data_IF_830732700708
#
_entry.id   IF_830732700708
#
_cell.length_a   1.000
_cell.length_b   1.000
_cell.length_c   1.000
_cell.angle_alpha   90.00
_cell.angle_beta   90.00
_cell.angle_gamma   90.00
#
_symmetry.space_group_name_H-M   'P 1'
#
loop_
_entity.id
_entity.type
_entity.pdbx_description
1 polymer ?
#
# COMPACT_ATOMS: atom_id res chain seq x y z
N UNK A 1 39.82 -6.66 13.96
CA UNK A 1 39.00 -6.42 12.60
C UNK A 1 37.16 -5.64 12.68
N UNK A 2 37.46 -4.62 12.68
CA UNK A 2 35.86 -3.82 12.54
C UNK A 2 36.25 -2.53 11.62
N UNK A 3 35.85 -2.20 10.73
CA UNK A 3 36.25 -1.26 9.78
C UNK A 3 35.38 -1.34 8.73
N UNK A 4 34.04 -1.92 9.25
CA UNK A 4 32.77 -1.78 7.88
C UNK A 4 31.79 -0.58 7.85
N UNK A 5 31.79 0.31 8.99
CA UNK A 5 29.97 0.86 8.86
C UNK A 5 30.31 2.28 9.17
N UNK A 6 30.55 2.87 8.06
CA UNK A 6 30.88 4.28 7.98
C UNK A 6 31.15 4.54 6.30
N UNK A 7 29.93 3.95 5.01
CA UNK A 7 30.51 4.40 3.98
C UNK A 7 29.24 5.25 2.94
N UNK A 8 27.64 5.41 4.12
CA UNK A 8 26.85 5.80 2.82
C UNK A 8 26.61 7.35 3.23
N UNK A 9 27.42 8.27 3.79
CA UNK A 9 27.37 9.36 4.53
C UNK A 9 28.02 10.44 3.58
N UNK A 10 27.72 10.51 2.28
CA UNK A 10 28.43 11.51 1.38
C UNK A 10 27.18 11.37 0.40
N UNK A 11 26.85 11.81 0.27
CA UNK A 11 25.44 12.87 -0.50
C UNK A 11 25.17 14.16 -0.46
N UNK A 12 25.93 14.94 -0.99
CA UNK A 12 25.26 16.59 -0.88
C UNK A 12 24.67 17.29 -0.51
N UNK A 13 25.27 18.31 0.50
CA UNK A 13 24.45 19.40 0.87
C UNK A 13 24.55 19.98 -0.25
N UNK A 14 22.97 20.39 -0.91
CA UNK A 14 22.50 21.07 -1.92
C UNK A 14 22.54 22.79 -1.00
N UNK A 15 22.94 23.94 -1.73
CA UNK A 15 22.50 25.45 -1.14
C UNK A 15 21.13 25.29 -1.76
N UNK A 16 20.60 25.39 -0.73
CA UNK A 16 18.98 25.84 -0.44
C UNK A 16 18.88 26.92 -1.02
N UNK A 17 19.09 27.49 -2.57
CA UNK A 17 18.46 28.87 -2.85
C UNK A 17 17.17 29.19 -2.52
N UNK A 18 17.09 29.86 -1.18
CA UNK A 18 15.45 30.56 -0.57
C UNK A 18 15.34 31.66 -1.36
N UNK A 19 14.05 31.54 -2.76
CA UNK A 19 13.35 32.68 -3.37
C UNK A 19 12.46 33.00 -2.79
N UNK A 20 12.10 34.27 -1.95
CA UNK A 20 11.66 34.70 -1.32
C UNK A 20 10.30 35.96 -1.95
N UNK A 21 9.51 34.55 -3.00
CA UNK A 21 8.23 35.86 -3.92
C UNK A 21 7.00 35.91 -2.77
N UNK A 22 7.50 36.78 -2.67
CA UNK A 22 6.21 38.04 -1.79
C UNK A 22 4.73 37.27 -2.67
N UNK A 23 3.99 36.60 -1.50
CA UNK A 23 3.03 35.92 -1.36
C UNK A 23 1.79 36.79 -1.02
N UNK A 24 1.26 38.48 -1.75
CA UNK A 24 0.25 39.30 -1.28
C UNK A 24 -0.67 39.05 -1.64
N UNK A 25 -1.80 37.99 -1.70
CA UNK A 25 -2.91 38.28 -2.25
C UNK A 25 -4.24 37.68 -1.18
N UNK A 26 -4.67 39.08 -0.25
CA UNK A 26 -6.12 38.90 0.27
C UNK A 26 -6.70 37.60 0.47
N UNK A 27 -7.36 37.37 1.94
CA UNK A 27 -8.62 36.92 2.35
C UNK A 27 -9.55 36.45 1.26
N UNK A 28 -10.35 35.37 1.15
CA UNK A 28 -11.40 35.14 1.25
C UNK A 28 -11.98 33.72 1.67
N UNK A 29 -12.23 33.94 2.79
CA UNK A 29 -12.96 32.47 3.72
C UNK A 29 -14.77 32.07 2.60
N UNK A 30 -14.73 31.93 1.72
CA UNK A 30 -15.51 31.53 1.40
C UNK A 30 -16.25 29.58 2.04
N UNK A 31 -16.45 29.63 3.27
CA UNK A 31 -17.25 28.75 3.72
C UNK A 31 -18.53 28.42 3.26
N UNK A 32 -18.67 27.94 2.24
CA UNK A 32 -20.24 27.35 1.62
C UNK A 32 -20.22 25.80 2.56
N UNK A 33 -21.00 25.78 3.83
CA UNK A 33 -21.95 24.54 4.42
C UNK A 33 -23.13 24.72 3.96
N UNK A 34 -23.59 24.05 3.12
CA UNK A 34 -25.08 23.38 2.70
C UNK A 34 -24.91 22.21 2.61
N UNK A 35 -25.83 21.91 4.26
CA UNK A 35 -26.35 20.36 4.85
C UNK A 35 -27.85 20.87 4.28
N UNK A 36 -27.90 20.35 3.07
CA UNK A 36 -29.59 20.01 2.43
C UNK A 36 -30.11 18.37 3.09
N UNK A 37 -30.28 18.58 4.33
CA UNK A 37 -30.85 17.30 4.35
C UNK A 37 -32.60 16.79 4.25
N UNK A 38 -33.09 16.03 3.95
CA UNK A 38 -34.55 15.60 4.05
C UNK A 38 -35.41 15.83 2.72
N UNK A 39 -35.40 14.83 1.87
CA UNK A 39 -36.44 14.10 1.75
C UNK A 39 -38.11 14.83 0.86
N UNK A 40 -38.16 14.09 -0.59
CA UNK A 40 -39.35 14.15 -1.14
C UNK A 40 -39.32 12.99 -1.59
N UNK A 41 -40.32 12.02 -1.04
CA UNK A 41 -41.08 11.07 -1.62
C UNK A 41 -41.55 11.49 -3.22
N UNK A 42 -41.40 10.56 -4.21
CA UNK A 42 -41.94 10.34 -5.23
C UNK A 42 -42.13 9.07 -5.91
N UNK A 43 -42.73 7.76 -5.65
CA UNK A 43 -42.05 6.46 -6.71
C UNK A 43 -43.61 6.88 -7.84
N UNK A 44 -43.00 5.54 -8.86
CA UNK A 44 -41.54 5.14 -9.73
C UNK A 44 -41.60 5.66 -11.01
N UNK A 45 -40.47 5.93 -11.67
CA UNK A 45 -40.38 5.97 -13.40
C UNK A 45 -38.76 5.01 -13.45
N UNK A 46 -39.59 4.06 -14.07
CA UNK A 46 -38.38 3.11 -14.65
C UNK A 46 -37.12 3.63 -15.29
N UNK A 47 -36.11 3.35 -14.65
CA UNK A 47 -34.87 3.48 -15.53
C UNK A 47 -34.26 2.26 -15.24
N UNK A 48 -34.11 1.23 -16.22
CA UNK A 48 -33.45 0.11 -16.15
C UNK A 48 -31.52 1.01 -15.59
N UNK A 49 -31.42 0.76 -14.17
CA UNK A 49 -29.67 1.19 -13.92
C UNK A 49 -29.48 -0.17 -14.36
N UNK A 50 -29.10 -0.21 -15.54
CA UNK A 50 -27.72 -1.29 -15.12
C UNK A 50 -26.66 -0.93 -14.66
N UNK A 51 -26.68 -2.33 -13.25
CA UNK A 51 -25.51 -2.06 -12.52
C UNK A 51 -24.23 -2.75 -13.14
N UNK A 52 -23.72 -1.96 -14.15
CA UNK A 52 -22.46 -2.69 -14.34
C UNK A 52 -21.74 -3.12 -12.74
N UNK A 53 -21.97 -4.15 -12.90
CA UNK A 53 -21.04 -4.81 -11.55
C UNK A 53 -19.71 -4.96 -12.63
N UNK A 54 -19.12 -4.25 -12.18
CA UNK A 54 -17.72 -4.87 -12.90
C UNK A 54 -17.34 -5.99 -11.61
N UNK A 55 -17.34 -7.13 -12.09
CA UNK A 55 -16.79 -8.37 -11.64
C UNK A 55 -15.64 -8.52 -11.52
N UNK A 56 -14.99 -7.66 -10.28
CA UNK A 56 -13.71 -8.42 -10.37
C UNK A 56 -13.73 -9.79 -9.99
N UNK A 57 -13.50 -10.26 -11.54
CA UNK A 57 -12.93 -11.76 -10.86
C UNK A 57 -12.12 -11.97 -10.43
N UNK A 58 -11.75 -12.49 -9.34
CA UNK A 58 -10.82 -12.90 -8.46
C UNK A 58 -10.11 -14.15 -9.55
N UNK A 59 -8.89 -13.29 -10.21
CA UNK A 59 -8.72 -14.15 -11.19
C UNK A 59 -7.53 -15.44 -10.30
N UNK A 60 -7.91 -16.51 -10.07
CA UNK A 60 -7.14 -17.60 -9.47
C UNK A 60 -6.01 -17.86 -10.10
N UNK A 61 -5.30 -17.81 -9.27
CA UNK A 61 -3.64 -17.53 -9.49
C UNK A 61 -3.25 -19.01 -10.84
N UNK A 62 -3.41 -18.94 -11.97
CA UNK A 62 -2.58 -19.68 -12.39
C UNK A 62 -1.43 -19.23 -13.04
N UNK A 63 -0.20 -19.76 -12.86
CA UNK A 63 1.04 -18.83 -13.05
C UNK A 63 1.04 -19.27 -14.66
N UNK A 64 0.65 -18.13 -14.96
CA UNK A 64 0.64 -18.49 -16.76
C UNK A 64 2.12 -17.96 -17.47
N UNK A 65 2.95 -18.38 -18.34
CA UNK A 65 4.24 -18.30 -18.58
C UNK A 65 3.43 -16.94 -19.72
N UNK A 66 2.46 -16.20 -20.00
CA UNK A 66 2.30 -15.04 -20.73
C UNK A 66 1.45 -13.86 -19.99
N UNK A 67 2.14 -13.55 -18.70
CA UNK A 67 2.56 -12.33 -17.71
C UNK A 67 3.27 -11.70 -17.88
N UNK A 68 3.14 -10.57 -17.93
CA UNK A 68 3.99 -9.45 -18.12
C UNK A 68 4.76 -9.24 -16.78
N UNK A 69 6.58 -9.04 -16.32
CA UNK A 69 7.10 -8.51 -15.66
C UNK A 69 6.14 -7.98 -14.04
N UNK A 70 5.53 -6.80 -14.71
CA UNK A 70 4.45 -5.81 -14.13
C UNK A 70 3.53 -6.80 -13.44
N UNK A 71 2.69 -7.56 -14.01
CA UNK A 71 1.69 -8.41 -13.66
C UNK A 71 2.08 -9.63 -12.53
N UNK A 72 3.15 -10.20 -13.31
CA UNK A 72 3.48 -11.02 -11.56
C UNK A 72 4.39 -10.57 -10.38
N UNK A 73 4.48 -8.81 -10.71
CA UNK A 73 4.79 -8.12 -9.02
C UNK A 73 3.33 -7.62 -8.98
N UNK A 74 2.40 -7.89 -9.65
CA UNK A 74 1.16 -6.94 -9.33
C UNK A 74 0.83 -7.92 -8.52
N UNK A 75 0.34 -9.42 -8.93
CA UNK A 75 0.22 -10.61 -8.41
C UNK A 75 0.58 -11.31 -7.51
N UNK A 76 1.98 -10.84 -7.08
CA UNK A 76 3.00 -10.65 -5.92
C UNK A 76 2.38 -9.99 -4.64
N UNK A 77 2.27 -8.95 -5.00
CA UNK A 77 1.36 -8.02 -4.07
C UNK A 77 0.66 -8.14 -3.51
N UNK A 78 -0.40 -8.04 -4.49
CA UNK A 78 -1.56 -8.95 -4.06
C UNK A 78 -1.99 -10.14 -3.20
N UNK A 79 -0.95 -11.32 -2.95
CA UNK A 79 -1.07 -12.02 -2.33
C UNK A 79 -0.10 -11.86 -0.86
N UNK A 80 1.17 -11.14 -0.96
CA UNK A 80 1.93 -10.77 -0.12
C UNK A 80 0.23 -9.78 1.01
N UNK A 81 -0.75 -8.99 0.13
CA UNK A 81 -1.61 -8.24 1.09
C UNK A 81 -3.11 -8.87 1.97
N UNK A 82 -3.10 -9.96 1.09
CA UNK A 82 -4.39 -10.73 1.34
C UNK A 82 -3.43 -11.89 2.45
N UNK A 83 -2.22 -12.56 2.23
CA UNK A 83 -1.41 -13.06 3.88
C UNK A 83 -1.54 -11.90 4.50
N UNK A 84 -1.20 -10.91 4.77
CA UNK A 84 -0.85 -9.95 5.82
C UNK A 84 -1.98 -9.83 6.49
N UNK A 85 -2.88 -9.10 5.55
CA UNK A 85 -4.14 -9.34 6.13
C UNK A 85 -4.56 -10.35 7.21
N UNK A 86 -4.68 -11.73 6.70
CA UNK A 86 -5.65 -12.79 6.96
C UNK A 86 -4.66 -12.85 8.57
N UNK A 87 -3.40 -12.65 8.93
CA UNK A 87 -2.56 -12.59 10.20
C UNK A 87 -3.15 -11.51 11.00
N UNK A 88 -4.13 -10.75 10.70
CA UNK A 88 -4.50 -9.74 11.35
C UNK A 88 -6.01 -9.77 11.58
N UNK A 89 -6.90 -10.09 12.69
CA UNK A 89 -8.05 -10.12 12.51
C UNK A 89 -9.09 -8.34 12.47
N UNK A 90 -7.85 -7.70 13.14
CA UNK A 90 -8.44 -6.45 13.44
C UNK A 90 -8.74 -5.39 12.08
N UNK A 91 -7.56 -6.14 11.19
CA UNK A 91 -7.53 -5.06 9.89
C UNK A 91 -8.53 -6.48 9.08
N UNK A 92 -9.02 -7.34 9.27
CA UNK A 92 -9.92 -8.02 8.56
C UNK A 92 -11.19 -7.12 8.95
N UNK A 93 -11.64 -7.28 10.28
CA UNK A 93 -12.68 -6.22 10.76
C UNK A 93 -13.15 -5.06 10.04
N UNK A 94 -11.43 -3.97 10.08
CA UNK A 94 -11.11 -3.01 9.48
C UNK A 94 -12.21 -3.22 7.81
N UNK A 95 -11.50 -3.87 7.21
CA UNK A 95 -11.61 -4.30 6.00
C UNK A 95 -13.36 -5.00 5.54
N UNK A 96 -14.10 -5.36 6.80
CA UNK A 96 -15.54 -5.70 7.14
C UNK A 96 -15.22 -7.07 6.36
N UNK A 97 -14.41 -7.97 6.77
CA UNK A 97 -14.02 -9.54 6.63
C UNK A 97 -14.74 -10.23 7.67
N UNK A 98 -15.36 -11.07 7.56
CA UNK A 98 -15.88 -11.62 8.82
C UNK A 98 -14.94 -13.21 9.40
N UNK A 99 -14.30 -13.55 8.36
CA UNK A 99 -13.09 -14.71 8.54
C UNK A 99 -12.98 -14.83 10.41
N UNK A 100 -12.22 -14.03 10.86
CA UNK A 100 -12.49 -13.95 12.29
C UNK A 100 -12.49 -12.14 13.15
N UNK A 101 -13.35 -12.35 12.96
CA UNK A 101 -14.42 -11.52 14.02
C UNK A 101 -14.73 -11.79 15.23
N UNK A 102 -14.09 -10.82 16.02
CA UNK A 102 -14.00 -10.89 17.43
C UNK A 102 -12.93 -11.55 18.32
N UNK A 103 -11.88 -11.71 17.32
CA UNK A 103 -10.41 -11.84 17.82
C UNK A 103 -9.53 -11.00 17.97
N UNK A 104 -8.93 -10.39 18.61
CA UNK A 104 -7.54 -9.72 18.99
C UNK A 104 -6.51 -9.69 18.03
N UNK A 105 -5.59 -9.22 17.41
CA UNK A 105 -4.39 -9.22 17.02
C UNK A 105 -3.39 -9.90 17.78
N UNK A 106 -2.38 -10.76 17.71
CA UNK A 106 -1.25 -11.68 18.38
C UNK A 106 -0.06 -10.44 18.22
N UNK A 107 0.22 -10.05 19.65
CA UNK A 107 0.99 -8.86 20.17
C UNK A 107 2.41 -9.54 20.70
N UNK A 108 2.07 -10.94 20.43
CA UNK A 108 2.98 -11.76 21.40
C UNK A 108 4.68 -11.82 20.52
N UNK A 109 6.37 -11.55 21.39
CA UNK A 109 7.24 -11.42 20.15
C UNK A 109 7.48 -12.91 19.49
N UNK A 110 6.65 -13.82 19.87
CA UNK A 110 6.85 -14.65 18.87
C UNK A 110 6.37 -14.12 17.16
N UNK A 111 5.04 -13.74 17.40
CA UNK A 111 4.57 -13.51 16.27
C UNK A 111 5.26 -12.32 15.44
N UNK A 112 6.01 -11.51 16.68
CA UNK A 112 6.84 -10.69 16.02
C UNK A 112 8.31 -10.90 14.77
N UNK A 113 8.92 -12.05 15.56
CA UNK A 113 9.77 -12.62 15.35
C UNK A 113 9.15 -13.26 14.31
N UNK A 114 8.18 -14.13 13.97
CA UNK A 114 7.91 -14.63 12.79
C UNK A 114 7.23 -13.52 11.51
N UNK A 115 6.94 -12.79 12.10
CA UNK A 115 6.39 -10.93 10.94
C UNK A 115 8.08 -10.42 10.72
N UNK A 116 8.82 -10.88 11.22
CA UNK A 116 10.35 -10.21 10.52
C UNK A 116 10.56 -11.05 9.73
N UNK A 117 10.55 -12.59 9.65
CA UNK A 117 11.34 -13.62 8.65
C UNK A 117 10.47 -13.49 7.55
N UNK A 118 9.29 -13.13 7.73
CA UNK A 118 7.95 -12.75 6.18
C UNK A 118 8.62 -11.81 6.03
N UNK A 119 9.15 -10.75 5.98
CA UNK A 119 9.19 -9.27 5.58
C UNK A 119 10.47 -9.80 5.22
N UNK A 120 11.75 -10.72 5.58
CA UNK A 120 12.81 -10.53 4.96
C UNK A 120 12.91 -11.56 3.93
N UNK A 121 11.92 -12.70 3.81
CA UNK A 121 11.25 -13.17 2.44
C UNK A 121 10.72 -12.60 1.71
N UNK A 122 9.80 -11.58 1.91
CA UNK A 122 8.99 -11.31 0.95
C UNK A 122 10.39 -10.24 0.16
N UNK A 123 10.89 -9.31 1.06
CA UNK A 123 12.05 -8.70 0.00
C UNK A 123 12.73 -9.23 -0.55
N UNK A 124 13.37 -10.91 -0.03
CA UNK A 124 14.11 -11.65 -1.33
C UNK A 124 13.39 -11.80 -2.33
N UNK A 125 11.89 -12.07 -2.24
CA UNK A 125 11.44 -12.22 -3.45
C UNK A 125 10.87 -11.72 -4.05
N UNK A 126 10.66 -10.38 -3.77
CA UNK A 126 10.49 -8.94 -4.49
C UNK A 126 11.53 -8.45 -5.47
N UNK A 127 13.10 -9.04 -4.66
CA UNK A 127 14.53 -8.32 -5.67
C UNK A 127 14.86 -9.78 -6.48
N UNK A 128 13.67 -10.66 -7.16
CA UNK A 128 14.17 -11.69 -7.87
C UNK A 128 13.56 -11.23 -9.41
N UNK A 129 12.70 -10.34 -8.74
CA UNK A 129 11.61 -9.63 -10.10
C UNK A 129 12.67 -8.51 -10.97
N UNK A 130 12.56 -8.66 -12.46
CA UNK A 130 13.27 -7.93 -13.09
C UNK A 130 12.81 -6.46 -13.28
N UNK A 131 13.48 -5.80 -12.57
CA UNK A 131 13.17 -4.71 -12.38
C UNK A 131 13.24 -3.34 -13.63
N UNK A 132 14.05 -3.88 -14.80
CA UNK A 132 14.20 -2.93 -15.82
C UNK A 132 12.92 -3.74 -16.77
N UNK A 133 12.11 -4.84 -16.71
CA UNK A 133 10.99 -5.04 -17.14
C UNK A 133 9.94 -4.56 -17.04
N UNK A 134 9.37 -4.10 -15.52
CA UNK A 134 8.78 -3.19 -15.02
C UNK A 134 8.23 -2.35 -15.78
N UNK A 135 6.71 -1.63 -16.00
CA UNK A 135 6.28 -0.03 -15.89
C UNK A 135 6.30 0.66 -15.08
N UNK A 136 6.33 2.19 -15.53
CA UNK A 136 6.49 2.74 -14.60
C UNK A 136 5.77 2.87 -13.48
N UNK A 137 4.11 2.91 -13.25
CA UNK A 137 3.64 2.40 -11.99
C UNK A 137 4.11 1.51 -11.29
N UNK A 138 4.17 0.39 -11.80
CA UNK A 138 5.00 -1.09 -11.00
C UNK A 138 6.50 -0.54 -10.60
N UNK A 139 7.43 0.14 -11.06
CA UNK A 139 8.14 0.62 -10.71
C UNK A 139 8.49 1.37 -9.39
N UNK A 140 7.68 2.42 -9.19
CA UNK A 140 7.16 2.72 -8.31
C UNK A 140 6.72 1.88 -6.86
N UNK A 141 5.60 1.34 -7.33
CA UNK A 141 5.40 0.53 -6.35
C UNK A 141 6.64 -0.20 -5.73
N UNK A 142 7.21 -0.82 -6.59
CA UNK A 142 8.40 -2.07 -6.20
C UNK A 142 9.14 -1.13 -5.34
N UNK A 143 9.89 0.01 -5.71
CA UNK A 143 10.86 1.28 -5.01
C UNK A 143 10.27 1.23 -3.52
N UNK A 144 8.54 1.58 -3.33
CA UNK A 144 8.04 1.62 -1.71
C UNK A 144 7.93 0.53 -1.45
N UNK A 145 7.75 -0.65 -1.68
CA UNK A 145 7.76 -1.67 -1.23
C UNK A 145 8.82 -1.99 -0.91
N UNK A 146 10.10 -2.08 -1.48
CA UNK A 146 11.39 -2.19 -1.17
C UNK A 146 12.07 -1.53 0.26
N UNK A 147 11.58 -0.31 0.37
CA UNK A 147 12.02 0.85 0.95
C UNK A 147 11.26 0.63 2.04
N UNK A 148 9.75 0.00 2.25
CA UNK A 148 9.13 -0.32 3.20
C UNK A 148 9.52 -1.33 4.36
N UNK A 149 10.06 -2.66 3.46
CA UNK A 149 10.28 -3.49 4.15
C UNK A 149 11.88 -3.44 5.03
N UNK A 150 12.85 -2.94 3.98
CA UNK A 150 13.74 -2.41 4.60
C UNK A 150 13.66 -1.78 6.05
N UNK A 151 12.52 -1.03 5.85
CA UNK A 151 12.67 0.19 6.72
C UNK A 151 11.48 -1.03 7.97
N UNK A 152 11.01 -1.95 8.09
CA UNK A 152 10.64 -2.90 8.85
C UNK A 152 11.28 -3.73 9.55
N UNK A 153 12.48 -4.27 8.69
CA UNK A 153 13.51 -5.12 9.31
C UNK A 153 14.60 -4.58 9.79
N UNK A 154 14.83 -3.14 9.50
CA UNK A 154 15.93 -2.01 10.63
C UNK A 154 14.99 -1.74 11.61
N UNK A 155 13.68 -1.89 11.65
CA UNK A 155 12.97 -1.06 12.84
C UNK A 155 12.69 -2.26 14.02
N UNK A 156 12.56 -3.43 13.73
CA UNK A 156 12.40 -4.59 14.64
C UNK A 156 13.59 -4.70 15.68
N UNK A 157 14.83 -4.22 15.15
CA UNK A 157 15.81 -4.40 16.10
C UNK A 157 15.47 -3.23 17.30
N UNK A 158 14.88 -2.53 17.46
CA UNK A 158 14.22 -1.16 19.00
C UNK A 158 13.39 -1.30 19.34
#
# INVERSE_FOLDING_TARGET
MNHLTSAWRSLSALPQKTSRAGVSTAALLSLSLVLAACSDTTPPADTDSTAQTTDVEIAESVADESMSESERVNAFFEKTFEDSIARSPSSLTFLGRSERMGEWDDISPEFAEETLAINKQELASLLEFDFDALDEPTKLSFQLAKQGLEEQIEDHRW
#
